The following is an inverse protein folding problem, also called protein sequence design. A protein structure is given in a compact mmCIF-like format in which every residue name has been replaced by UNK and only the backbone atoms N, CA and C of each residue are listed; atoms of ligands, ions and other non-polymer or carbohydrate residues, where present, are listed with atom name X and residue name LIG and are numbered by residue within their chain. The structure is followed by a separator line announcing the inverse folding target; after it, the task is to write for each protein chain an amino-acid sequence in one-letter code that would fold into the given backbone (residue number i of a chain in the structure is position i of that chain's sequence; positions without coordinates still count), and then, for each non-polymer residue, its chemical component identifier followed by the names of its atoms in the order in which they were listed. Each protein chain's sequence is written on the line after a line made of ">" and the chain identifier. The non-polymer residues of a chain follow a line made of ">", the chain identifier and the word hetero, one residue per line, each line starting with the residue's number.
data_IF_503734386213
#
_entry.id   IF_503734386213
#
_cell.length_a   1.000
_cell.length_b   1.000
_cell.length_c   1.000
_cell.angle_alpha   90.00
_cell.angle_beta   90.00
_cell.angle_gamma   90.00
#
_symmetry.space_group_name_H-M   'P 1'
#
loop_
_entity.id
_entity.type
_entity.pdbx_description
1 polymer ?
#
# COMPACT_ATOMS: atom_id res chain seq x y z
N UNK A 1 10.91 -15.45 -2.21
CA UNK A 1 11.94 -15.80 -0.50
C UNK A 1 10.62 -16.20 0.73
N UNK A 2 10.34 -14.75 0.93
CA UNK A 2 9.73 -15.09 2.50
C UNK A 2 8.47 -16.18 2.26
N UNK A 3 8.06 -15.46 1.40
CA UNK A 3 6.74 -16.67 1.34
C UNK A 3 6.43 -18.14 1.24
N UNK A 4 7.70 -18.61 0.40
CA UNK A 4 8.19 -19.86 0.64
C UNK A 4 8.45 -20.78 1.30
N UNK A 5 9.16 -19.87 2.56
CA UNK A 5 9.71 -20.48 3.95
C UNK A 5 8.13 -20.65 4.76
N UNK A 6 7.33 -19.65 4.63
CA UNK A 6 6.09 -20.00 5.16
C UNK A 6 5.33 -21.24 4.94
N UNK A 7 5.13 -21.50 3.34
CA UNK A 7 4.90 -22.27 2.72
C UNK A 7 5.04 -23.62 3.35
N UNK A 8 6.73 -23.69 3.26
CA UNK A 8 7.53 -24.80 3.21
C UNK A 8 7.38 -24.75 5.36
N UNK A 9 7.30 -24.42 6.22
CA UNK A 9 7.09 -24.48 7.18
C UNK A 9 5.56 -24.71 7.85
N UNK A 10 4.41 -24.43 6.91
CA UNK A 10 3.32 -25.05 6.81
C UNK A 10 3.15 -26.81 6.42
N UNK A 11 4.09 -26.54 5.64
CA UNK A 11 3.96 -28.07 4.89
C UNK A 11 4.84 -28.87 5.94
N UNK A 12 5.78 -28.52 6.51
CA UNK A 12 6.16 -29.46 7.28
C UNK A 12 5.27 -29.60 9.08
N UNK A 13 4.72 -28.94 9.38
CA UNK A 13 3.77 -29.29 10.37
C UNK A 13 2.38 -30.03 10.22
N UNK A 14 2.29 -30.07 8.89
CA UNK A 14 0.88 -30.38 8.29
C UNK A 14 0.96 -31.85 7.93
N UNK A 15 2.10 -32.11 7.26
CA UNK A 15 2.83 -32.98 6.61
C UNK A 15 3.59 -34.25 7.69
N UNK A 16 4.14 -33.94 8.87
CA UNK A 16 5.46 -34.39 9.52
C UNK A 16 4.50 -35.80 10.44
N UNK A 17 3.06 -35.50 11.27
CA UNK A 17 2.72 -37.12 11.93
C UNK A 17 2.39 -37.83 10.86
N UNK A 18 2.19 -37.29 9.97
CA UNK A 18 1.67 -38.39 8.57
C UNK A 18 2.26 -39.31 8.53
N UNK A 19 3.68 -39.03 8.28
CA UNK A 19 4.86 -39.98 7.99
C UNK A 19 5.49 -41.04 9.55
N UNK A 20 5.12 -40.06 11.15
CA UNK A 20 5.36 -40.70 11.49
C UNK A 20 4.47 -42.13 12.27
N UNK A 21 3.46 -42.47 11.37
CA UNK A 21 2.15 -43.56 11.63
C UNK A 21 2.24 -44.46 11.03
N UNK A 22 3.39 -44.32 9.94
CA UNK A 22 3.26 -45.33 8.78
C UNK A 22 4.65 -46.14 9.70
N UNK A 23 5.35 -46.35 10.53
CA UNK A 23 6.79 -46.77 11.14
C UNK A 23 5.67 -47.44 12.38
N UNK A 24 4.80 -48.22 12.48
CA UNK A 24 4.34 -49.19 13.02
C UNK A 24 5.04 -50.62 12.52
N UNK A 25 5.93 -51.02 13.33
CA UNK A 25 6.90 -52.04 13.30
C UNK A 25 5.81 -53.41 13.51
N UNK A 26 5.58 -54.17 12.09
CA UNK A 26 5.04 -55.42 11.88
C UNK A 26 6.24 -56.28 12.84
N UNK A 27 6.34 -56.85 13.74
CA UNK A 27 7.43 -58.14 14.27
C UNK A 27 6.78 -58.99 13.55
N UNK A 28 7.15 -59.68 12.96
CA UNK A 28 6.54 -61.38 11.91
C UNK A 28 6.59 -62.65 13.12
N UNK A 29 6.69 -62.67 14.50
CA UNK A 29 7.29 -63.36 14.70
C UNK A 29 6.56 -64.09 15.70
N UNK A 30 4.96 -64.05 15.24
CA UNK A 30 4.33 -64.54 16.37
C UNK A 30 2.91 -65.68 15.51
N UNK A 31 3.58 -66.29 14.64
CA UNK A 31 2.89 -67.62 14.30
C UNK A 31 2.51 -68.79 15.74
N UNK A 32 1.82 -68.86 16.48
CA UNK A 32 2.16 -69.67 17.51
C UNK A 32 1.09 -70.68 16.77
N UNK A 33 1.35 -72.44 16.94
CA UNK A 33 1.10 -73.73 16.60
C UNK A 33 -0.80 -73.89 17.14
N UNK A 34 -1.15 -74.10 16.41
CA UNK A 34 -2.29 -74.57 16.66
C UNK A 34 -2.76 -75.64 17.39
N UNK A 35 -2.16 -76.16 19.02
CA UNK A 35 -2.49 -77.11 19.34
C UNK A 35 -4.22 -77.58 19.43
N UNK A 36 -4.48 -78.59 18.95
CA UNK A 36 -6.14 -79.38 19.98
C UNK A 36 -5.87 -79.91 20.63
N UNK A 37 -7.18 -78.99 21.64
CA UNK A 37 -7.75 -79.58 23.09
C UNK A 37 -8.74 -78.66 23.74
N UNK A 38 -9.94 -79.18 23.35
CA UNK A 38 -11.50 -79.11 23.97
C UNK A 38 -11.49 -78.23 25.11
N UNK A 39 -13.33 -77.87 24.75
CA UNK A 39 -14.02 -76.57 25.04
C UNK A 39 -14.31 -76.30 26.74
N UNK A 40 -13.88 -75.17 26.63
CA UNK A 40 -15.09 -74.82 28.14
C UNK A 40 -15.55 -73.50 27.71
N UNK A 41 -16.60 -73.17 27.30
CA UNK A 41 -17.41 -71.57 27.20
C UNK A 41 -17.03 -70.85 28.18
N UNK A 42 -16.60 -69.37 27.92
CA UNK A 42 -17.08 -68.22 28.20
C UNK A 42 -17.36 -67.49 27.11
N UNK A 43 -18.60 -66.84 26.99
CA UNK A 43 -19.39 -65.72 26.35
C UNK A 43 -18.95 -64.27 26.74
N UNK A 44 -17.93 -63.80 25.96
CA UNK A 44 -17.96 -62.76 25.96
C UNK A 44 -17.58 -61.95 25.12
N UNK A 45 -18.62 -62.03 23.87
CA UNK A 45 -18.52 -61.36 22.14
C UNK A 45 -17.93 -59.50 22.70
N UNK A 46 -16.83 -59.56 22.79
CA UNK A 46 -15.83 -57.96 22.97
C UNK A 46 -15.96 -57.88 21.99
N UNK A 47 -16.74 -56.44 21.40
CA UNK A 47 -16.34 -55.84 20.18
C UNK A 47 -15.15 -55.40 19.68
N UNK A 48 -14.76 -55.49 19.10
CA UNK A 48 -13.15 -55.38 18.57
C UNK A 48 -12.51 -54.27 19.21
N UNK A 49 -10.98 -54.43 19.07
CA UNK A 49 -10.52 -53.15 20.28
C UNK A 49 -9.88 -52.03 19.69
N UNK A 50 -11.00 -51.25 18.95
CA UNK A 50 -11.90 -50.10 18.43
C UNK A 50 -11.54 -49.44 19.42
N UNK A 51 -11.90 -49.08 20.59
CA UNK A 51 -11.84 -47.99 21.84
C UNK A 51 -10.53 -48.06 22.16
N UNK A 52 -9.77 -49.42 22.51
CA UNK A 52 -8.32 -49.34 22.98
C UNK A 52 -7.31 -48.45 21.80
N UNK A 53 -7.40 -49.09 20.08
CA UNK A 53 -6.92 -48.38 19.45
C UNK A 53 -7.10 -46.91 19.35
N UNK A 54 -8.28 -46.65 19.43
CA UNK A 54 -8.41 -45.02 19.59
C UNK A 54 -7.96 -44.35 21.14
N UNK A 55 -8.12 -45.26 21.55
CA UNK A 55 -7.28 -44.44 23.58
C UNK A 55 -6.26 -44.22 22.90
N UNK A 56 -5.09 -45.08 22.60
CA UNK A 56 -3.81 -45.08 22.31
C UNK A 56 -3.37 -44.01 21.30
N UNK A 57 -4.45 -44.00 20.40
CA UNK A 57 -4.25 -42.77 19.87
C UNK A 57 -4.82 -41.28 20.10
N UNK A 58 -5.52 -41.04 21.10
CA UNK A 58 -5.58 -39.70 22.07
C UNK A 58 -4.30 -39.95 22.84
N UNK A 59 -4.13 -40.87 23.38
CA UNK A 59 -2.70 -40.79 24.46
C UNK A 59 -1.34 -40.38 23.90
N UNK A 60 -1.20 -40.60 22.15
CA UNK A 60 -0.46 -40.05 21.73
C UNK A 60 -0.39 -38.47 20.98
N UNK A 61 -1.86 -38.35 21.19
CA UNK A 61 -1.86 -36.86 20.45
C UNK A 61 -2.01 -35.71 21.23
N UNK A 62 -2.79 -36.04 22.73
CA UNK A 62 -2.71 -35.20 23.72
C UNK A 62 -1.43 -34.61 24.27
N UNK A 63 -0.01 -35.15 24.22
CA UNK A 63 1.04 -34.26 24.38
C UNK A 63 1.84 -33.80 23.00
N UNK A 64 1.15 -33.47 22.30
CA UNK A 64 1.15 -33.07 21.03
C UNK A 64 0.64 -31.83 21.23
N UNK A 65 -0.79 -31.50 21.20
CA UNK A 65 -1.26 -30.79 20.87
C UNK A 65 -0.93 -28.98 21.45
N UNK A 66 -0.66 -29.12 22.59
CA UNK A 66 0.10 -28.17 23.16
C UNK A 66 1.56 -27.21 22.90
N UNK A 67 2.38 -28.05 22.06
CA UNK A 67 3.53 -28.02 21.43
C UNK A 67 2.82 -27.38 20.16
N UNK A 68 1.67 -27.86 19.19
CA UNK A 68 1.05 -27.48 18.03
C UNK A 68 0.66 -26.05 18.66
N UNK A 69 -0.33 -25.69 18.90
CA UNK A 69 -0.66 -24.76 20.09
C UNK A 69 0.05 -23.54 20.17
N UNK A 70 0.83 -23.92 20.73
CA UNK A 70 2.64 -23.10 20.80
C UNK A 70 3.19 -22.28 19.48
N UNK A 71 3.36 -23.38 18.81
CA UNK A 71 3.62 -22.78 17.63
C UNK A 71 2.85 -22.39 16.68
N UNK A 72 1.32 -22.33 16.42
CA UNK A 72 0.57 -21.62 16.13
C UNK A 72 0.42 -20.15 16.46
N UNK A 73 0.64 -20.08 17.71
CA UNK A 73 0.66 -18.61 18.62
C UNK A 73 2.19 -17.91 18.06
N UNK A 74 3.20 -18.64 18.28
CA UNK A 74 4.47 -18.05 17.81
C UNK A 74 4.06 -17.67 16.23
N UNK A 75 3.74 -18.25 15.18
CA UNK A 75 3.69 -17.83 13.72
C UNK A 75 2.32 -16.81 13.66
N UNK A 76 1.37 -17.14 14.08
CA UNK A 76 0.28 -15.40 14.37
C UNK A 76 1.10 -14.28 14.90
N UNK A 77 2.15 -14.54 16.29
CA UNK A 77 2.95 -13.05 16.40
C UNK A 77 3.82 -13.07 15.70
N UNK A 78 4.72 -13.75 15.52
CA UNK A 78 5.40 -13.21 13.85
C UNK A 78 4.67 -12.60 12.63
N UNK A 79 3.96 -13.04 12.34
CA UNK A 79 2.95 -12.75 11.26
C UNK A 79 2.80 -11.30 11.28
N UNK A 80 2.09 -10.99 12.60
CA UNK A 80 1.78 -10.08 13.23
C UNK A 80 3.06 -8.72 13.29
N UNK A 81 4.17 -9.13 13.69
CA UNK A 81 5.28 -8.57 13.67
C UNK A 81 5.52 -8.08 12.03
N UNK A 82 5.89 -9.14 11.15
CA UNK A 82 6.22 -8.86 9.89
C UNK A 82 5.19 -7.60 9.30
N UNK A 83 3.40 -7.82 10.19
CA UNK A 83 2.70 -6.88 8.91
C UNK A 83 2.56 -5.86 9.81
N UNK A 84 3.18 -5.76 10.94
CA UNK A 84 3.09 -4.21 11.51
C UNK A 84 4.62 -3.82 11.14
N UNK A 85 5.42 -4.34 11.56
CA UNK A 85 6.51 -3.93 10.43
C UNK A 85 6.36 -2.95 9.50
N UNK A 86 5.87 -3.33 8.41
CA UNK A 86 4.78 -2.75 6.90
C UNK A 86 4.81 -1.43 7.31
N UNK A 87 3.95 -1.29 8.31
CA UNK A 87 3.14 0.00 8.63
C UNK A 87 3.47 0.83 9.93
N UNK A 88 4.30 0.81 10.12
CA UNK A 88 4.76 1.49 11.89
C UNK A 88 6.44 1.34 12.19
N UNK A 89 7.28 2.34 12.79
CA UNK A 89 8.12 1.60 13.19
C UNK A 89 8.47 0.41 14.54
N UNK A 90 7.41 0.71 15.04
CA UNK A 90 6.87 -0.31 16.20
C UNK A 90 6.33 -1.46 16.54
N UNK A 91 6.48 -2.00 15.03
CA UNK A 91 6.24 -3.64 14.68
C UNK A 91 6.37 -4.97 15.41
N UNK A 92 7.42 -4.44 16.33
CA UNK A 92 7.71 -5.32 17.49
C UNK A 92 7.07 -5.74 18.21
N UNK A 93 5.82 -4.06 18.94
CA UNK A 93 5.26 -3.64 20.19
C UNK A 93 4.29 -4.74 19.89
N UNK A 94 3.53 -4.84 18.67
CA UNK A 94 2.97 -5.32 18.46
C UNK A 94 2.74 -6.96 18.12
N UNK A 95 3.84 -7.39 17.47
CA UNK A 95 3.95 -8.62 17.83
C UNK A 95 3.94 -9.32 18.72
N UNK A 96 4.91 -8.66 20.29
CA UNK A 96 5.05 -9.35 21.54
C UNK A 96 3.08 -9.27 22.14
N UNK A 97 2.65 -8.14 21.67
CA UNK A 97 0.80 -7.81 22.27
C UNK A 97 -0.04 -9.04 21.95
N UNK A 98 0.23 -9.27 20.67
CA UNK A 98 -0.48 -10.24 20.06
C UNK A 98 -0.30 -11.74 20.54
N UNK A 99 0.47 -12.12 21.21
CA UNK A 99 0.69 -12.85 22.31
C UNK A 99 -0.95 -13.01 23.91
N UNK A 100 -1.30 -12.36 23.48
CA UNK A 100 -2.63 -12.10 24.35
C UNK A 100 -3.54 -12.31 22.96
N UNK A 101 -4.78 -12.83 23.72
CA UNK A 101 -5.60 -13.00 22.32
C UNK A 101 -6.44 -11.23 22.45
N UNK A 102 -6.78 -10.56 23.47
CA UNK A 102 -7.12 -9.31 23.24
C UNK A 102 -6.62 -8.44 22.34
N UNK A 103 -5.32 -8.11 22.46
CA UNK A 103 -4.57 -6.84 21.93
C UNK A 103 -4.39 -7.69 20.18
N UNK A 104 -4.65 -8.62 20.04
CA UNK A 104 -4.86 -9.08 19.24
C UNK A 104 -5.69 -8.59 17.86
N UNK A 105 -7.25 -8.50 18.53
CA UNK A 105 -8.13 -8.06 18.36
C UNK A 105 -8.19 -6.87 17.66
N UNK A 106 -7.86 -6.12 19.20
CA UNK A 106 -7.39 -4.58 18.99
C UNK A 106 -6.66 -4.19 17.74
N UNK A 107 -5.41 -5.58 17.45
CA UNK A 107 -4.77 -4.59 16.11
C UNK A 107 -5.20 -5.40 15.09
N UNK A 108 -6.38 -6.10 14.86
CA UNK A 108 -7.52 -6.58 13.94
C UNK A 108 -8.05 -5.36 13.61
N UNK A 109 -8.94 -4.41 14.61
CA UNK A 109 -9.58 -3.35 14.50
C UNK A 109 -8.23 -1.81 13.94
N UNK A 110 -7.78 -1.98 14.63
CA UNK A 110 -6.71 -0.57 14.25
C UNK A 110 -5.96 -0.90 13.04
N UNK A 111 -5.92 -1.86 12.57
CA UNK A 111 -5.10 -2.21 11.20
C UNK A 111 -4.63 -1.05 10.73
N UNK A 112 -3.67 -0.12 10.16
CA UNK A 112 -3.77 0.82 9.73
C UNK A 112 -3.97 0.50 7.66
N UNK A 113 -4.68 1.05 7.18
CA UNK A 113 -5.01 0.33 6.04
C UNK A 113 -3.89 0.95 4.70
N UNK A 114 -2.95 1.86 5.31
CA UNK A 114 -1.58 2.30 4.41
C UNK A 114 -0.29 1.90 5.19
N UNK A 115 0.09 1.13 4.38
CA UNK A 115 1.90 0.71 4.37
C UNK A 115 2.86 2.39 4.52
N UNK A 116 3.92 2.37 4.99
CA UNK A 116 4.78 3.20 4.99
C UNK A 116 5.02 3.91 4.10
N UNK A 117 5.32 2.69 2.71
CA UNK A 117 5.72 3.42 1.68
C UNK A 117 4.27 4.08 0.66
N UNK A 118 3.44 3.59 0.89
CA UNK A 118 2.06 4.22 0.04
C UNK A 118 1.88 5.29 0.80
N UNK A 119 2.11 5.65 2.10
CA UNK A 119 1.82 7.26 2.49
C UNK A 119 2.78 7.92 2.04
N UNK A 120 3.98 7.32 1.57
CA UNK A 120 5.43 8.39 1.33
C UNK A 120 5.10 8.07 -0.24
N UNK A 121 4.59 7.48 -1.26
CA UNK A 121 4.23 7.51 -2.25
C UNK A 121 2.97 8.65 -2.50
N UNK A 122 1.80 8.57 -1.95
CA UNK A 122 0.97 9.73 -1.62
C UNK A 122 1.12 11.19 -1.26
N UNK A 123 2.45 11.36 -0.45
CA UNK A 123 3.12 12.83 0.13
C UNK A 123 3.86 13.09 -0.82
N UNK A 124 4.59 12.22 -2.08
CA UNK A 124 5.47 12.53 -3.49
C UNK A 124 4.29 13.44 -3.85
N UNK A 125 3.35 12.64 -4.33
CA UNK A 125 1.88 12.69 -5.65
C UNK A 125 1.47 14.47 -5.30
N UNK A 126 1.20 14.30 -3.79
CA UNK A 126 0.64 15.66 -3.20
C UNK A 126 1.50 16.94 -3.69
N UNK A 127 2.76 16.56 -2.98
CA UNK A 127 3.92 17.66 -3.54
C UNK A 127 3.95 18.21 -5.12
N UNK A 128 4.06 17.02 -5.75
CA UNK A 128 4.41 17.53 -7.30
C UNK A 128 3.11 18.14 -7.62
N UNK A 129 1.94 17.64 -7.61
CA UNK A 129 0.47 18.46 -7.71
C UNK A 129 0.38 20.11 -7.12
N UNK A 130 1.46 20.55 -5.86
CA UNK A 130 1.93 21.66 -5.26
C UNK A 130 2.70 22.88 -6.46
N UNK A 131 3.55 21.55 -6.40
CA UNK A 131 4.80 22.25 -7.16
C UNK A 131 4.09 23.03 -8.69
N UNK A 132 3.73 22.11 -9.15
CA UNK A 132 2.42 22.18 -10.86
C UNK A 132 2.02 22.89 -11.04
N UNK A 133 1.11 23.10 -9.53
CA UNK A 133 0.38 24.26 -9.27
C UNK A 133 0.94 25.99 -9.54
N UNK A 134 1.95 25.76 -8.55
CA UNK A 134 2.30 26.93 -8.39
C UNK A 134 3.31 27.09 -9.70
N UNK A 135 3.93 26.46 -10.54
CA UNK A 135 4.28 26.66 -11.62
C UNK A 135 3.67 27.26 -12.90
N UNK A 136 2.26 26.72 -13.25
CA UNK A 136 1.20 27.21 -13.41
C UNK A 136 0.86 28.77 -13.44
N UNK A 137 0.95 29.09 -11.91
CA UNK A 137 0.70 30.69 -11.33
C UNK A 137 1.82 31.24 -11.75
N UNK A 138 3.00 30.83 -11.62
CA UNK A 138 3.65 31.85 -12.21
C UNK A 138 3.95 31.70 -13.65
N UNK A 139 3.85 30.98 -14.41
CA UNK A 139 3.73 30.96 -15.99
C UNK A 139 2.58 31.88 -16.79
N UNK A 140 1.47 31.80 -16.21
CA UNK A 140 0.93 32.88 -15.97
C UNK A 140 1.21 34.46 -15.73
N UNK A 141 1.31 34.49 -14.76
CA UNK A 141 1.42 35.83 -13.92
C UNK A 141 3.00 36.50 -14.77
N UNK A 142 4.23 35.62 -15.46
CA UNK A 142 4.98 35.77 -15.95
C UNK A 142 5.44 35.90 -17.06
N UNK A 143 3.68 36.47 -18.21
CA UNK A 143 3.90 36.85 -19.72
C UNK A 143 4.06 38.21 -20.04
N UNK A 144 5.57 37.98 -20.14
CA UNK A 144 6.09 39.46 -20.14
C UNK A 144 5.95 39.66 -21.80
N UNK A 145 5.38 40.94 -21.79
CA UNK A 145 5.42 41.76 -23.04
C UNK A 145 6.51 41.97 -23.57
N UNK A 146 6.82 41.08 -24.98
CA UNK A 146 7.84 40.93 -25.76
C UNK A 146 7.55 41.84 -26.92
N UNK A 147 8.95 42.54 -26.99
CA UNK A 147 8.90 43.85 -28.17
C UNK A 147 9.31 43.14 -29.34
N UNK A 148 8.01 42.74 -30.15
CA UNK A 148 7.72 41.86 -31.70
C UNK A 148 9.05 42.40 -32.32
N UNK A 149 9.89 43.22 -32.44
CA UNK A 149 11.14 43.57 -33.19
C UNK A 149 12.39 43.19 -32.45
N UNK A 150 12.98 43.79 -31.50
CA UNK A 150 14.34 42.98 -30.82
C UNK A 150 14.60 42.03 -29.78
N UNK A 151 12.81 41.77 -29.54
CA UNK A 151 12.83 40.49 -28.70
C UNK A 151 13.26 40.74 -27.08
N UNK A 152 13.30 42.25 -26.53
CA UNK A 152 13.82 42.45 -25.34
C UNK A 152 12.25 42.48 -24.35
N UNK A 153 12.13 42.28 -23.68
CA UNK A 153 11.16 42.19 -22.35
C UNK A 153 10.62 43.86 -22.11
N UNK A 154 9.66 44.17 -22.39
CA UNK A 154 8.42 45.16 -21.88
C UNK A 154 7.97 45.41 -20.93
N UNK A 155 7.96 46.47 -20.01
CA UNK A 155 6.52 46.36 -19.31
C UNK A 155 5.07 46.92 -19.93
N UNK A 156 4.24 46.67 -19.44
CA UNK A 156 2.78 46.62 -20.16
C UNK A 156 2.65 48.11 -20.37
N UNK A 157 3.69 49.56 -19.43
CA UNK A 157 3.05 50.36 -19.54
C UNK A 157 3.94 51.43 -20.66
N UNK A 158 5.13 50.62 -21.10
CA UNK A 158 5.91 51.21 -22.08
C UNK A 158 5.58 51.62 -23.33
N UNK A 159 5.56 53.12 -23.68
CA UNK A 159 5.40 53.49 -24.79
C UNK A 159 5.92 52.77 -25.92
N UNK A 160 7.12 53.34 -25.47
CA UNK A 160 8.25 53.37 -26.67
C UNK A 160 9.30 52.10 -26.31
N UNK A 161 10.09 50.96 -27.23
CA UNK A 161 10.74 50.39 -26.66
C UNK A 161 12.37 51.10 -26.31
N UNK A 162 12.97 50.71 -25.18
CA UNK A 162 14.26 51.26 -24.53
C UNK A 162 15.63 50.67 -25.32
N UNK A 163 15.54 49.68 -26.25
CA UNK A 163 16.13 49.08 -26.75
C UNK A 163 16.23 49.60 -28.19
N UNK A 164 14.99 49.32 -29.18
CA UNK A 164 15.15 49.89 -30.61
C UNK A 164 14.66 50.83 -31.00
N UNK A 165 13.85 51.95 -29.81
CA UNK A 165 12.65 52.98 -30.21
C UNK A 165 11.64 52.61 -30.92
N UNK A 166 11.33 51.62 -31.00
CA UNK A 166 10.21 51.34 -31.71
C UNK A 166 8.62 51.60 -30.41
N UNK A 167 7.74 52.43 -31.56
CA UNK A 167 6.43 52.43 -30.72
C UNK A 167 6.28 51.44 -30.34
N UNK A 168 5.53 50.65 -29.18
CA UNK A 168 4.62 49.71 -29.29
C UNK A 168 3.17 49.69 -28.69
N UNK A 169 3.16 50.80 -28.40
CA UNK A 169 1.35 51.06 -28.01
C UNK A 169 1.08 52.94 -28.41
N UNK A 170 -0.18 53.21 -28.77
CA UNK A 170 -0.97 54.20 -29.03
C UNK A 170 -1.51 55.32 -28.31
N UNK A 171 -1.36 56.12 -28.37
CA UNK A 171 -2.59 56.98 -27.39
C UNK A 171 -3.73 57.23 -28.08
N UNK A 172 -4.48 56.92 -27.55
CA UNK A 172 -6.07 57.51 -27.83
C UNK A 172 -6.04 58.76 -27.80
N UNK A 173 -6.75 59.35 -28.99
CA UNK A 173 -6.72 60.92 -29.29
C UNK A 173 -8.33 61.31 -28.35
N UNK A 174 -8.95 60.34 -27.88
CA UNK A 174 -10.49 60.90 -27.27
C UNK A 174 -9.96 60.75 -25.85
N UNK A 175 -9.78 60.15 -25.26
CA UNK A 175 -9.54 59.80 -23.86
C UNK A 175 -7.68 60.47 -23.21
N UNK A 176 -6.89 60.16 -23.56
CA UNK A 176 -5.53 59.51 -23.73
C UNK A 176 -4.60 58.35 -23.14
N UNK A 177 -5.16 57.84 -23.20
CA UNK A 177 -5.34 56.09 -22.38
C UNK A 177 -4.33 54.99 -23.43
N UNK A 178 -3.45 54.62 -23.34
CA UNK A 178 -2.35 53.64 -23.92
C UNK A 178 -3.01 52.50 -24.13
N UNK A 179 -3.04 52.08 -25.43
CA UNK A 179 -3.92 51.52 -26.47
C UNK A 179 -2.78 50.24 -27.43
N UNK A 180 -3.02 49.18 -27.46
CA UNK A 180 -2.87 47.93 -28.35
C UNK A 180 -2.63 48.83 -29.99
N UNK A 181 -1.36 48.41 -30.90
CA UNK A 181 -1.99 49.05 -31.89
C UNK A 181 -2.21 48.16 -32.66
N UNK A 182 -2.96 47.01 -32.28
CA UNK A 182 -3.94 46.20 -33.54
C UNK A 182 -5.46 46.40 -33.42
N UNK A 183 -5.64 47.20 -31.74
CA UNK A 183 -6.73 47.60 -31.75
C UNK A 183 -7.22 49.13 -32.73
N UNK A 184 -8.69 48.74 -33.07
CA UNK A 184 -9.47 49.41 -33.82
C UNK A 184 -10.04 50.79 -33.31
N UNK A 185 -11.14 49.94 -31.97
CA UNK A 185 -11.77 50.98 -31.34
C UNK A 185 -11.41 50.45 -29.58
N UNK A 186 -11.11 51.56 -28.83
CA UNK A 186 -10.72 52.08 -27.67
C UNK A 186 -11.94 51.41 -26.81
N UNK A 187 -11.18 50.47 -25.83
CA UNK A 187 -12.43 49.27 -25.13
C UNK A 187 -12.60 50.47 -24.06
N UNK A 188 -11.87 52.01 -23.38
CA UNK A 188 -12.50 52.74 -22.41
C UNK A 188 -13.36 53.85 -22.73
N UNK A 189 -13.42 54.30 -23.89
CA UNK A 189 -13.91 55.10 -24.41
C UNK A 189 -15.22 54.98 -25.59
N UNK A 190 -15.04 53.79 -25.72
CA UNK A 190 -15.50 53.27 -27.42
C UNK A 190 -15.44 53.83 -28.54
N UNK A 191 -14.47 55.10 -28.93
CA UNK A 191 -14.33 55.52 -29.88
C UNK A 191 -13.24 55.06 -30.78
N UNK A 192 -13.65 54.99 -32.41
CA UNK A 192 -12.60 54.51 -33.40
C UNK A 192 -11.52 55.54 -33.35
N UNK A 193 -10.48 54.90 -33.71
CA UNK A 193 -8.80 55.29 -33.32
C UNK A 193 -9.02 55.63 -35.07
N UNK A 194 -8.68 57.16 -35.26
CA UNK A 194 -8.65 57.76 -36.58
C UNK A 194 -7.57 58.04 -36.17
N UNK A 195 -6.41 58.06 -36.69
CA UNK A 195 -4.53 58.64 -36.81
C UNK A 195 -4.49 60.19 -36.81
N UNK A 196 -6.08 60.90 -37.24
CA UNK A 196 -6.42 62.63 -37.19
C UNK A 196 -6.57 62.93 -35.60
N UNK A 197 -5.87 63.81 -35.00
CA UNK A 197 -5.80 64.21 -33.89
C UNK A 197 -7.39 65.46 -34.19
N UNK A 198 -7.98 64.93 -33.30
CA UNK A 198 -9.75 66.10 -32.91
C UNK A 198 -8.82 67.43 -32.57
N UNK A 199 -8.81 68.56 -33.17
CA UNK A 199 -8.00 69.95 -32.50
C UNK A 199 -6.96 70.21 -33.64
N UNK A 200 -7.64 71.26 -34.70
CA UNK A 200 -6.65 72.45 -34.76
C UNK A 200 -7.29 73.42 -35.00
#
# INVERSE_FOLDING_TARGET
>A
MKKIIVLAFVAMMVFGPVVNVLAVDGDPSAVDTIQLGDPKVSETASEPDFFSSIAKFFDTLIPMVPWALLASVIFIAMWVYFDASRRTNYGWLWGIASLLVVPWLIYLACRPPYTIEEMKLNEADTNLRRIEKEYYQYVLTKEKYICGVCGTPVQPDYQVCPSCYKELKKVCPSCGKLLDPEWHICPYCASRITDRPKGA
#
